data_IF_214568681504
#
_entry.id   IF_214568681504
#
_cell.length_a   1.000
_cell.length_b   1.000
_cell.length_c   1.000
_cell.angle_alpha   90.00
_cell.angle_beta   90.00
_cell.angle_gamma   90.00
#
_symmetry.space_group_name_H-M   'P 1'
#
loop_
_entity.id
_entity.type
_entity.pdbx_description
1 polymer ?
#
# COMPACT_ATOMS: atom_id res chain seq x y z
N UNK A 1 -0.61 11.52 14.68
CA UNK A 1 -1.03 12.45 13.69
C UNK A 1 -0.84 12.29 12.34
N UNK A 2 -0.06 11.30 12.16
CA UNK A 2 -0.05 11.67 10.30
C UNK A 2 -0.83 10.71 10.02
N UNK A 3 -0.30 8.93 10.98
CA UNK A 3 -1.19 8.34 10.60
C UNK A 3 -2.61 8.12 10.18
N UNK A 4 -3.24 9.02 10.80
CA UNK A 4 -5.03 9.59 10.81
C UNK A 4 -5.36 10.34 9.53
N UNK A 5 -4.25 11.10 9.07
CA UNK A 5 -4.29 11.92 8.00
C UNK A 5 -4.67 11.01 6.52
N UNK A 6 -3.40 10.08 6.83
CA UNK A 6 -3.14 9.35 5.47
C UNK A 6 -4.39 7.92 5.70
N UNK A 7 -4.73 7.88 6.87
CA UNK A 7 -6.11 6.70 7.38
C UNK A 7 -7.55 7.71 5.83
N UNK A 8 -7.55 8.67 6.36
CA UNK A 8 -8.66 9.63 5.37
C UNK A 8 -8.22 9.73 4.38
N UNK A 9 -7.04 9.80 3.83
CA UNK A 9 -6.73 9.65 2.16
C UNK A 9 -7.21 8.23 1.50
N UNK A 10 -6.74 7.17 2.58
CA UNK A 10 -6.88 6.02 1.98
C UNK A 10 -9.10 5.48 2.13
N UNK A 11 -9.21 6.20 3.16
CA UNK A 11 -10.71 5.99 2.93
C UNK A 11 -11.38 6.59 1.88
N UNK A 12 -11.14 8.02 1.20
CA UNK A 12 -11.32 8.23 -0.05
C UNK A 12 -11.17 7.19 -1.73
N UNK A 13 -9.62 6.57 -1.28
CA UNK A 13 -9.65 5.34 -2.29
C UNK A 13 -10.46 4.19 -1.91
N UNK A 14 -11.07 4.18 -0.78
CA UNK A 14 -11.53 2.83 -0.34
C UNK A 14 -13.24 2.88 -1.15
N UNK A 15 -13.35 3.98 -1.29
CA UNK A 15 -14.87 4.85 -1.47
C UNK A 15 -14.91 4.93 -2.87
N UNK A 16 -13.68 5.26 -4.03
CA UNK A 16 -13.84 5.33 -5.08
C UNK A 16 -13.79 3.84 -5.73
N UNK A 17 -13.26 2.95 -5.17
CA UNK A 17 -13.10 1.46 -5.18
C UNK A 17 -14.36 0.77 -5.54
N UNK A 18 -14.62 0.20 -6.90
CA UNK A 18 -16.27 -0.12 -6.67
C UNK A 18 -16.44 -1.31 -5.75
N UNK A 19 -17.64 -0.84 -5.14
CA UNK A 19 -18.21 -2.36 -4.12
C UNK A 19 -18.54 -3.92 -4.89
N UNK A 20 -18.49 -3.33 -6.80
CA UNK A 20 -18.87 -4.89 -7.48
C UNK A 20 -18.16 -4.14 -8.46
N UNK A 21 -16.89 -4.65 -9.00
CA UNK A 21 -16.61 -4.80 -10.42
C UNK A 21 -15.32 -5.90 -10.47
N UNK A 22 -15.72 -6.61 -12.20
CA UNK A 22 -15.53 -7.75 -12.47
C UNK A 22 -14.22 -7.82 -12.69
N UNK A 23 -13.05 -7.50 -11.76
CA UNK A 23 -11.58 -7.47 -11.77
C UNK A 23 -11.01 -7.14 -11.01
N UNK A 24 -9.40 -7.69 -10.84
CA UNK A 24 -8.86 -7.42 -9.28
C UNK A 24 -8.01 -5.70 -9.48
N UNK A 25 -8.52 -4.47 -10.47
CA UNK A 25 -7.82 -3.74 -10.80
C UNK A 25 -9.14 -2.36 -10.28
N UNK A 26 -8.01 -0.99 -9.86
CA UNK A 26 -8.72 0.08 -9.74
C UNK A 26 -10.25 0.50 -10.84
N UNK A 27 -9.28 0.21 -12.16
CA UNK A 27 -10.98 0.49 -12.78
C UNK A 27 -11.57 -1.24 -13.55
N UNK A 28 -10.95 -2.08 -12.74
CA UNK A 28 -12.35 -3.01 -12.95
C UNK A 28 -11.13 -4.22 -13.54
N UNK A 29 -11.36 -4.47 -14.62
CA UNK A 29 -10.52 -5.95 -15.38
C UNK A 29 -8.95 -5.46 -16.20
N UNK A 30 -8.77 -4.22 -16.49
CA UNK A 30 -8.29 -3.38 -17.15
C UNK A 30 -6.79 -2.95 -15.96
N UNK A 31 -5.38 -2.92 -16.00
CA UNK A 31 -4.82 -2.72 -15.22
C UNK A 31 -4.31 -0.96 -15.65
N UNK A 32 -4.32 -0.04 -14.66
CA UNK A 32 -4.65 1.54 -15.28
C UNK A 32 -3.07 1.77 -14.63
N UNK A 33 -2.90 3.41 -14.93
CA UNK A 33 -2.04 4.28 -14.38
C UNK A 33 -2.49 3.92 -12.43
N UNK A 34 -3.93 4.13 -12.02
CA UNK A 34 -3.99 4.57 -10.71
C UNK A 34 -3.14 3.13 -10.11
N UNK A 35 -3.59 1.69 -10.03
CA UNK A 35 -2.52 0.53 -10.00
C UNK A 35 -1.29 0.79 -10.25
N UNK A 36 -0.25 1.15 -11.35
CA UNK A 36 0.72 1.54 -11.42
C UNK A 36 1.56 2.37 -10.23
N UNK A 37 0.78 3.17 -10.13
CA UNK A 37 0.99 4.23 -8.52
C UNK A 37 1.14 3.77 -7.20
N UNK A 38 -0.25 3.08 -7.41
CA UNK A 38 -0.05 2.52 -5.79
C UNK A 38 0.40 1.45 -5.74
N UNK A 39 0.96 0.35 -6.77
CA UNK A 39 1.79 -0.91 -6.25
C UNK A 39 2.83 -0.46 -5.57
N UNK A 40 4.05 0.82 -5.73
CA UNK A 40 4.75 1.01 -5.52
C UNK A 40 4.17 1.77 -3.68
N UNK A 41 3.65 2.30 -3.71
CA UNK A 41 2.92 2.72 -2.48
C UNK A 41 2.61 2.12 -1.05
N UNK A 42 1.95 0.64 -1.83
CA UNK A 42 1.50 0.00 -1.20
C UNK A 42 3.31 -1.14 -0.41
N UNK A 43 4.01 -0.96 -1.00
CA UNK A 43 5.12 -1.77 -1.10
C UNK A 43 5.46 -0.91 0.17
N UNK A 44 5.61 0.49 0.61
CA UNK A 44 6.35 1.05 2.40
C UNK A 44 5.25 0.71 3.11
N UNK A 45 3.92 0.87 2.73
CA UNK A 45 2.49 -0.24 3.87
C UNK A 45 2.88 -1.56 4.04
N UNK A 46 3.22 -2.58 3.37
CA UNK A 46 4.24 -3.82 3.65
C UNK A 46 5.34 -3.66 4.57
N UNK A 47 6.03 -3.06 4.37
CA UNK A 47 7.06 -2.65 5.20
C UNK A 47 6.93 -1.75 6.84
N UNK A 48 6.09 -0.93 7.03
CA UNK A 48 4.81 -0.64 8.18
C UNK A 48 4.31 -1.61 8.66
N UNK A 49 3.81 -2.59 8.26
CA UNK A 49 2.80 -3.69 8.92
C UNK A 49 3.68 -4.54 9.33
N UNK A 50 5.56 -4.42 9.30
CA UNK A 50 6.51 -5.35 9.83
C UNK A 50 7.10 -4.62 10.75
N UNK A 51 6.95 -3.31 11.29
CA UNK A 51 7.49 -2.48 12.02
C UNK A 51 6.90 -2.31 13.10
N UNK A 52 5.51 -2.50 13.06
CA UNK A 52 4.27 -1.90 14.49
C UNK A 52 2.62 -1.85 13.22
N UNK A 53 1.55 -2.04 14.31
CA UNK A 53 0.25 -1.95 13.72
C UNK A 53 -0.21 -0.80 13.77
N UNK A 54 0.15 0.26 12.26
CA UNK A 54 -0.31 1.74 12.86
C UNK A 54 -2.16 1.89 12.33
N UNK A 55 -3.11 0.98 11.81
CA UNK A 55 -4.11 0.47 11.37
C UNK A 55 -4.90 1.81 10.28
N UNK A 56 -3.43 1.95 9.79
CA UNK A 56 -3.57 3.09 8.48
C UNK A 56 -4.96 2.27 8.06
N UNK A 57 -4.59 0.79 7.25
CA UNK A 57 -5.99 0.21 6.38
C UNK A 57 -7.10 -0.18 7.14
N UNK A 58 -7.01 0.12 8.20
CA UNK A 58 -8.34 -0.56 9.06
C UNK A 58 -9.64 -0.03 8.93
N UNK A 59 -10.87 -1.14 8.53
CA UNK A 59 -12.00 -0.34 7.89
C UNK A 59 -11.83 -0.09 6.02
N UNK A 60 -10.79 -0.83 5.79
CA UNK A 60 -10.64 -0.63 4.32
C UNK A 60 -10.51 -1.50 3.46
N UNK A 61 -11.66 -2.86 3.43
CA UNK A 61 -11.46 -3.95 2.67
C UNK A 61 -11.39 -3.96 1.28
N UNK A 62 -11.42 -3.15 0.53
CA UNK A 62 -11.24 -3.36 -0.96
C UNK A 62 -10.47 -2.93 -1.10
N UNK A 63 -9.61 -1.88 -0.75
CA UNK A 63 -8.16 -1.69 -0.62
C UNK A 63 -7.37 -2.53 0.13
N UNK A 64 -7.65 -3.23 1.15
CA UNK A 64 -6.78 -4.37 1.05
C UNK A 64 -6.86 -5.86 0.34
N UNK A 65 -8.13 -5.37 -0.68
CA UNK A 65 -8.04 -6.79 -1.43
C UNK A 65 -7.76 -6.37 -2.94
N UNK A 66 -7.42 -5.04 -2.84
CA UNK A 66 -7.04 -4.51 -4.14
C UNK A 66 -5.36 -5.01 -3.92
N UNK A 67 -4.97 -4.29 -2.71
CA UNK A 67 -3.49 -4.42 -2.73
C UNK A 67 -2.71 -5.45 -2.83
N UNK A 68 -3.12 -6.69 -2.74
CA UNK A 68 -2.65 -8.21 -2.79
C UNK A 68 -2.63 -8.36 -4.36
N UNK A 69 -3.39 -8.61 -5.81
CA UNK A 69 -3.02 -8.60 -6.75
C UNK A 69 -1.87 -7.40 -7.34
N UNK A 70 -1.85 -6.60 -6.80
CA UNK A 70 -0.87 -5.45 -7.37
C UNK A 70 0.70 -5.78 -6.21
N UNK A 71 0.93 -6.22 -5.53
CA UNK A 71 1.98 -6.98 -4.78
C UNK A 71 2.91 -7.85 -5.45
N UNK A 72 1.58 -8.89 -6.03
CA UNK A 72 1.80 -10.12 -6.50
C UNK A 72 2.19 -9.94 -8.51
N UNK A 73 1.93 -8.60 -8.94
CA UNK A 73 1.96 -8.43 -10.54
C UNK A 73 3.65 -8.09 -10.67
N UNK A 74 3.66 -8.39 -11.48
CA UNK A 74 5.66 -9.08 -11.92
C UNK A 74 6.18 -7.13 -12.06
N UNK A 75 5.37 -6.35 -12.92
CA UNK A 75 5.65 -5.22 -13.12
C UNK A 75 6.08 -4.12 -12.09
N UNK A 76 5.32 -4.36 -11.01
CA UNK A 76 5.26 -3.86 -9.51
C UNK A 76 6.77 -4.45 -8.77
N UNK A 77 6.61 -5.68 -8.98
CA UNK A 77 7.85 -6.52 -7.80
C UNK A 77 9.46 -5.81 -8.63
N UNK A 78 9.59 -5.88 -10.20
CA UNK A 78 10.94 -5.61 -10.79
C UNK A 78 11.05 -3.97 -10.52
N UNK A 79 10.26 -3.00 -10.50
CA UNK A 79 10.37 -1.52 -10.47
C UNK A 79 11.64 -1.39 -9.22
N UNK A 80 11.88 -2.23 -8.13
CA UNK A 80 13.08 -2.24 -7.20
C UNK A 80 13.60 -3.62 -7.10
N UNK A 81 15.50 -3.11 -7.42
CA UNK A 81 16.08 -4.27 -7.32
C UNK A 81 16.01 -5.27 -5.48
N UNK A 82 16.06 -6.28 -5.67
CA UNK A 82 16.07 -7.30 -4.73
C UNK A 82 15.96 -6.88 -3.76
N UNK A 83 17.01 -6.09 -3.20
CA UNK A 83 17.74 -5.83 -2.15
C UNK A 83 16.79 -4.75 -1.29
N UNK A 84 16.16 -3.83 -2.13
CA UNK A 84 14.94 -3.36 -1.63
C UNK A 84 14.63 -3.43 -0.64
N UNK A 85 13.58 -4.18 -0.53
CA UNK A 85 12.71 -4.15 0.56
C UNK A 85 13.17 -4.42 2.08
N UNK A 86 14.77 -4.79 1.84
CA UNK A 86 15.22 -5.02 3.40
C UNK A 86 16.14 -3.61 3.78
N UNK A 87 16.35 -2.86 2.32
CA UNK A 87 17.21 -1.66 2.57
C UNK A 87 15.92 -0.54 3.18
N UNK A 88 14.93 -0.89 2.50
CA UNK A 88 13.88 0.45 3.06
C UNK A 88 13.66 0.07 4.55
N UNK A 89 13.38 -1.74 5.24
CA UNK A 89 12.61 -2.04 6.65
C UNK A 89 14.28 -1.24 7.04
N UNK A 90 15.73 -1.66 7.05
CA UNK A 90 16.33 -0.74 7.67
C UNK A 90 16.32 0.47 7.76
N UNK A 91 16.25 1.53 6.87
CA UNK A 91 15.96 2.97 7.18
C UNK A 91 14.65 3.13 7.60
N UNK A 92 13.91 2.43 7.68
CA UNK A 92 12.50 3.14 8.51
C UNK A 92 12.89 2.95 10.02
N UNK A 93 13.75 1.41 10.28
CA UNK A 93 14.24 1.37 11.61
C UNK A 93 15.30 2.38 12.27
N UNK A 94 16.20 2.93 11.34
CA UNK A 94 17.13 3.73 11.42
C UNK A 94 16.17 5.25 11.62
N UNK A 95 15.39 5.08 10.98
CA UNK A 95 14.25 6.44 11.36
C UNK A 95 13.54 6.83 12.54
N UNK A 96 14.00 5.55 13.63
CA UNK A 96 12.96 5.36 14.76
C UNK A 96 13.17 6.67 15.51
N UNK A 97 14.20 7.68 15.81
CA UNK A 97 13.79 8.54 16.31
C UNK A 97 12.92 9.89 16.43
N UNK A 98 12.19 9.81 15.15
CA UNK A 98 10.64 10.54 15.10
C UNK A 98 9.54 9.69 15.14
N UNK A 99 9.68 8.22 14.46
CA UNK A 99 8.40 7.18 14.79
C UNK A 99 7.93 6.86 16.32
N UNK A 100 8.99 7.06 17.10
CA UNK A 100 8.76 6.43 18.61
C UNK A 100 8.26 7.44 18.90
N UNK A 101 6.95 7.99 19.01
CA UNK A 101 6.10 8.87 20.52
C UNK A 101 4.73 8.71 19.93
#
# INVERSE_FOLDING_TARGET
HESRVLSEMFARVEAELPARQSGPWFAGERFSLVDAVYGPVFRYFDTFDRIGDFGILDGKPRVQAWRVPLSRRQSVKEAVGAEYPRRLHAFLRGKGSYLSL
#
